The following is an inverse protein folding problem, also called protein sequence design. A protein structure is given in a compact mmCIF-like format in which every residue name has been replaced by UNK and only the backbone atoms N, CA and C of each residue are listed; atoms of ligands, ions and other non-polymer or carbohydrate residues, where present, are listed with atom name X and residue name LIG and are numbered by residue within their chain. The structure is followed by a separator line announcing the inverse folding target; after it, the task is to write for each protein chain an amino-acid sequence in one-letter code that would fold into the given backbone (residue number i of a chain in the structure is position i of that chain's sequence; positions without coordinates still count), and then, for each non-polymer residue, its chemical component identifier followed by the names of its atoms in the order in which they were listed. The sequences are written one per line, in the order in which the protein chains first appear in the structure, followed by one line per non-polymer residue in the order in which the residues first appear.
data_IF_105730351228
#
_entry.id   IF_105730351228
#
_cell.length_a   1.000
_cell.length_b   1.000
_cell.length_c   1.000
_cell.angle_alpha   90.00
_cell.angle_beta   90.00
_cell.angle_gamma   90.00
#
_symmetry.space_group_name_H-M   'P 1'
#
loop_
_entity.id
_entity.type
_entity.pdbx_description
1 polymer ?
#
# COMPACT_ATOMS: atom_id res chain seq x y z
N UNK A 1 -10.40 -5.35 -9.68
CA UNK A 1 -10.41 -6.87 -9.75
C UNK A 1 -9.40 -7.57 -9.89
N UNK A 2 -8.37 -6.92 -11.21
CA UNK A 2 -7.24 -7.76 -11.43
C UNK A 2 -6.16 -8.33 -10.26
N UNK A 3 -5.72 -7.38 -9.30
CA UNK A 3 -5.23 -7.48 -8.32
C UNK A 3 -5.43 -8.37 -7.17
N UNK A 4 -6.90 -8.93 -7.14
CA UNK A 4 -7.49 -9.89 -6.86
C UNK A 4 -7.19 -10.92 -6.84
N UNK A 5 -7.27 -11.21 -8.38
CA UNK A 5 -7.07 -12.66 -9.17
C UNK A 5 -5.78 -12.73 -8.85
N UNK A 6 -5.10 -11.65 -9.52
CA UNK A 6 -3.35 -12.34 -9.44
C UNK A 6 -2.47 -12.83 -8.40
N UNK A 7 -3.25 -12.21 -6.73
CA UNK A 7 -2.88 -12.67 -6.01
C UNK A 7 -3.74 -13.52 -4.90
N UNK A 8 -4.98 -13.79 -5.60
CA UNK A 8 -5.73 -15.14 -5.40
C UNK A 8 -6.70 -14.66 -3.52
N UNK A 9 -6.10 -13.33 -3.90
CA UNK A 9 -7.12 -12.50 -2.62
C UNK A 9 -8.69 -12.46 -3.41
N UNK A 10 -9.77 -13.35 -3.02
CA UNK A 10 -10.68 -13.26 -3.83
C UNK A 10 -12.21 -11.75 -2.28
N UNK A 11 -11.27 -11.77 -1.73
CA UNK A 11 -12.26 -10.84 -0.50
C UNK A 11 -13.08 -9.79 -1.45
N UNK A 12 -14.42 -9.43 -1.23
CA UNK A 12 -15.07 -8.95 -2.33
C UNK A 12 -15.20 -7.18 -1.47
N UNK A 13 -14.59 -6.66 -0.57
CA UNK A 13 -14.64 -5.33 -0.52
C UNK A 13 -14.07 -4.78 -1.62
N UNK A 14 -12.86 -5.30 -2.28
CA UNK A 14 -11.72 -4.72 -3.13
C UNK A 14 -12.37 -4.57 -4.65
N UNK A 15 -13.52 -5.40 -4.39
CA UNK A 15 -14.24 -5.33 -6.33
C UNK A 15 -15.64 -5.13 -5.76
N UNK A 16 -16.55 -5.68 -5.31
CA UNK A 16 -18.08 -5.40 -5.10
C UNK A 16 -18.45 -4.11 -4.45
N UNK A 17 -18.65 -3.29 -4.72
CA UNK A 17 -18.82 -2.17 -4.26
C UNK A 17 -19.97 -2.24 -3.70
N UNK A 18 -21.62 -2.66 -4.07
CA UNK A 18 -22.64 -3.35 -3.52
C UNK A 18 -22.19 -4.10 -2.28
N UNK A 19 -21.75 -4.74 -2.09
CA UNK A 19 -21.05 -5.80 -0.88
C UNK A 19 -20.07 -4.63 -0.13
N UNK A 20 -19.22 -3.75 -0.34
CA UNK A 20 -18.06 -3.30 0.32
C UNK A 20 -18.95 -2.62 1.29
N UNK A 21 -20.48 -1.35 0.43
CA UNK A 21 -21.30 -0.37 1.24
C UNK A 21 -21.97 -1.24 1.79
N UNK A 22 -23.04 -2.08 2.07
CA UNK A 22 -23.92 -2.50 2.13
C UNK A 22 -24.46 -3.62 2.87
N UNK A 23 -23.00 -4.46 2.97
CA UNK A 23 -22.97 -5.62 3.81
C UNK A 23 -21.71 -5.09 4.74
N UNK A 24 -20.86 -4.90 4.22
CA UNK A 24 -19.16 -4.32 5.31
C UNK A 24 -19.55 -2.90 5.83
N UNK A 25 -20.15 -1.67 5.39
CA UNK A 25 -20.42 -1.10 5.86
C UNK A 25 -19.24 0.38 5.63
N UNK A 26 -18.34 -0.07 4.45
CA UNK A 26 -17.28 0.57 4.32
C UNK A 26 -17.79 1.50 3.27
N UNK A 27 -17.11 2.71 3.01
CA UNK A 27 -17.82 4.08 2.38
C UNK A 27 -17.41 3.89 1.14
N UNK A 28 -16.18 2.99 0.20
CA UNK A 28 -15.87 2.72 -0.57
C UNK A 28 -14.92 1.50 -0.89
N UNK A 29 -14.63 1.04 -1.88
CA UNK A 29 -13.66 -0.56 -2.45
C UNK A 29 -12.51 0.16 -1.38
N UNK A 30 -12.26 -1.00 -0.66
CA UNK A 30 -10.93 -0.88 0.22
C UNK A 30 -9.82 -1.23 -0.63
N UNK A 31 -8.34 -0.69 -1.11
CA UNK A 31 -7.65 -0.65 -1.88
C UNK A 31 -6.88 -1.98 -0.91
N UNK A 32 -6.09 -3.29 -1.77
CA UNK A 32 -5.30 -3.81 -1.25
C UNK A 32 -4.37 -3.69 -0.69
N UNK A 33 -4.15 -4.05 0.63
CA UNK A 33 -2.70 -3.33 1.59
C UNK A 33 -1.50 -4.10 0.72
N UNK A 34 -1.49 -5.21 0.32
CA UNK A 34 -0.42 -5.59 -0.04
C UNK A 34 -0.22 -4.90 -1.54
N UNK A 35 -1.34 -4.30 -2.76
CA UNK A 35 -1.10 -3.07 -3.28
C UNK A 35 -0.63 -2.07 -3.50
N UNK A 36 -0.64 -1.61 -1.90
CA UNK A 36 -0.12 -0.37 -1.36
C UNK A 36 1.40 -0.90 -1.08
N UNK A 37 1.69 -1.79 -0.62
CA UNK A 37 2.73 -2.67 -0.17
C UNK A 37 3.69 -2.78 -1.61
N UNK A 38 3.26 -3.07 -2.81
CA UNK A 38 3.81 -3.21 -3.92
C UNK A 38 3.92 -2.06 -4.60
N UNK A 39 3.01 -0.62 -4.38
CA UNK A 39 3.59 0.41 -4.85
C UNK A 39 4.94 1.33 -4.44
N UNK A 40 4.77 0.98 -2.84
CA UNK A 40 6.15 1.45 -2.10
C UNK A 40 7.08 1.05 -2.57
N UNK A 41 7.39 -0.08 -2.75
CA UNK A 41 8.24 -1.42 -3.17
C UNK A 41 9.02 -0.70 -4.79
N UNK A 42 7.92 -0.39 -5.77
CA UNK A 42 8.10 0.14 -6.84
C UNK A 42 8.65 1.20 -6.86
N UNK A 43 8.01 1.96 -6.31
CA UNK A 43 8.22 3.81 -6.09
C UNK A 43 9.71 3.44 -5.78
N UNK A 44 10.19 3.29 -4.25
CA UNK A 44 11.93 2.67 -4.26
C UNK A 44 12.51 1.90 -4.92
N UNK A 45 12.29 1.57 -5.61
CA UNK A 45 12.58 1.06 -6.83
C UNK A 45 13.58 1.60 -8.17
N UNK A 46 12.26 2.32 -8.64
CA UNK A 46 12.20 3.72 -9.46
C UNK A 46 13.59 4.73 -9.17
N UNK A 47 13.35 5.03 -7.97
CA UNK A 47 14.06 6.46 -7.31
C UNK A 47 15.27 5.83 -6.71
N UNK A 48 15.43 4.75 -6.50
CA UNK A 48 17.06 4.05 -6.06
C UNK A 48 17.09 2.73 -6.67
N UNK A 49 17.95 2.86 -8.11
CA UNK A 49 17.51 1.67 -8.93
C UNK A 49 19.01 0.53 -8.73
N UNK A 50 20.31 1.04 -7.78
CA UNK A 50 21.23 0.42 -7.62
C UNK A 50 20.67 0.29 -5.82
N UNK A 51 19.86 0.09 -5.25
CA UNK A 51 19.74 -0.53 -4.10
C UNK A 51 19.24 -1.18 -3.91
N UNK A 52 19.81 -3.00 -3.55
CA UNK A 52 19.47 -3.77 -3.77
C UNK A 52 18.47 -4.70 -2.30
N UNK A 53 17.28 -4.45 -2.35
CA UNK A 53 16.69 -4.91 -1.32
C UNK A 53 17.13 -5.60 -0.56
N UNK A 54 17.02 -5.99 0.78
CA UNK A 54 17.44 -7.29 1.45
C UNK A 54 16.18 -7.58 2.36
N UNK A 55 15.48 -7.15 3.05
CA UNK A 55 14.38 -6.95 3.67
C UNK A 55 13.21 -5.66 3.68
N UNK A 56 12.00 -5.93 3.55
CA UNK A 56 10.98 -5.31 3.62
C UNK A 56 9.81 -5.73 4.23
N UNK A 57 9.27 -4.74 5.36
CA UNK A 57 8.67 -5.08 6.08
C UNK A 57 7.49 -4.36 6.37
N UNK A 58 5.68 -4.51 6.14
CA UNK A 58 5.16 -3.56 5.93
C UNK A 58 3.68 -3.86 7.14
N UNK A 59 3.12 -3.20 7.16
CA UNK A 59 1.87 -2.88 8.22
C UNK A 59 0.99 -1.88 7.73
N UNK A 60 -0.12 -1.96 7.49
CA UNK A 60 -1.58 -1.41 6.94
C UNK A 60 -2.19 -0.95 8.47
N UNK A 61 -2.89 0.47 8.82
CA UNK A 61 -3.15 1.44 9.81
C UNK A 61 -3.86 1.52 9.57
N UNK A 62 -4.47 2.13 8.54
CA UNK A 62 -6.13 2.79 7.67
C UNK A 62 -6.02 2.44 6.49
N UNK A 63 -7.49 2.06 6.49
CA UNK A 63 -7.71 1.90 4.66
C UNK A 63 -7.35 2.82 3.30
N UNK A 64 -6.88 2.79 3.10
CA UNK A 64 -7.21 3.69 1.21
C UNK A 64 -8.44 3.32 0.70
N UNK A 65 -9.67 3.99 0.07
CA UNK A 65 -10.44 4.04 -0.52
C UNK A 65 -10.26 4.12 -2.08
N UNK A 66 -10.57 3.28 -2.47
CA UNK A 66 -10.66 3.64 -4.37
C UNK A 66 -10.92 5.37 -4.75
N UNK A 67 -11.59 5.83 -4.01
CA UNK A 67 -11.70 7.65 -4.63
C UNK A 67 -10.60 8.71 -3.54
N UNK A 68 -9.78 7.44 -2.50
CA UNK A 68 -8.98 8.42 -2.15
C UNK A 68 -7.58 8.79 -2.81
N UNK A 69 -7.65 9.96 -3.25
CA UNK A 69 -5.83 10.83 -3.57
C UNK A 69 -4.68 9.75 -2.11
N UNK A 70 -3.53 10.07 -2.53
CA UNK A 70 -2.53 9.57 -1.11
C UNK A 70 -1.01 9.69 -1.85
N UNK A 71 -0.54 9.82 -0.81
CA UNK A 71 1.00 9.98 -1.38
C UNK A 71 1.69 8.83 -0.89
N UNK A 72 2.77 8.83 -1.73
CA UNK A 72 3.82 7.48 -1.70
C UNK A 72 4.85 8.01 -1.05
N UNK A 73 5.31 8.16 0.58
CA UNK A 73 6.98 8.57 0.38
C UNK A 73 7.25 7.70 0.97
N UNK A 74 8.62 8.35 1.34
CA UNK A 74 9.94 7.23 2.06
C UNK A 74 11.28 8.37 2.59
N UNK A 75 11.95 7.79 3.22
CA UNK A 75 12.84 8.84 3.53
C UNK A 75 14.27 7.49 3.73
N UNK A 76 15.16 7.46 2.82
CA UNK A 76 16.02 6.30 2.36
C UNK A 76 17.33 6.80 3.08
N UNK A 77 18.24 5.92 3.65
CA UNK A 77 19.40 6.64 3.91
C UNK A 77 20.41 5.23 3.80
N UNK A 78 21.32 5.02 3.74
CA UNK A 78 22.51 4.33 3.34
C UNK A 78 22.03 2.79 3.42
N UNK A 79 21.89 2.67 4.64
CA UNK A 79 21.97 0.99 4.88
C UNK A 79 20.58 0.60 4.80
N UNK A 80 19.21 1.21 5.23
CA UNK A 80 17.84 1.36 5.37
C UNK A 80 16.80 2.14 5.17
N UNK A 81 15.91 2.35 5.47
CA UNK A 81 14.84 3.37 4.92
C UNK A 81 13.65 2.92 5.57
N UNK A 82 12.46 4.24 5.69
CA UNK A 82 11.27 3.71 5.91
C UNK A 82 10.62 4.29 4.87
N UNK A 83 9.61 4.10 4.51
CA UNK A 83 8.23 3.85 3.50
C UNK A 83 7.17 3.74 3.82
N UNK A 84 5.92 4.85 3.84
CA UNK A 84 4.96 5.25 4.33
C UNK A 84 3.66 5.42 3.18
N UNK A 85 2.50 5.27 3.17
CA UNK A 85 1.40 6.08 2.22
C UNK A 85 0.71 7.03 3.57
N UNK A 86 1.01 8.33 2.42
CA UNK A 86 -0.04 9.26 3.15
C UNK A 86 -1.24 9.18 2.75
N UNK A 87 -2.31 10.34 3.86
CA UNK A 87 -3.40 10.76 2.88
C UNK A 87 -2.91 12.01 2.88
N UNK A 88 -3.89 12.39 2.39
CA UNK A 88 -4.25 14.07 1.72
C UNK A 88 -4.24 14.63 3.48
N UNK A 89 -4.84 14.37 4.21
CA UNK A 89 -4.98 15.06 5.64
C UNK A 89 -3.79 15.11 6.64
N UNK A 90 -2.77 13.95 6.11
CA UNK A 90 -1.05 14.18 6.68
C UNK A 90 -1.57 12.63 7.63
N UNK A 91 -2.66 11.63 7.17
CA UNK A 91 -2.59 10.25 8.34
C UNK A 91 -2.18 9.30 7.60
N UNK A 92 -0.93 8.32 8.22
CA UNK A 92 -0.41 7.11 8.05
C UNK A 92 -1.69 6.47 7.47
N UNK A 93 -1.55 5.27 6.18
CA UNK A 93 -2.43 4.73 5.98
C UNK A 93 -1.65 2.93 5.94
N UNK A 94 -0.26 3.28 5.49
CA UNK A 94 0.24 1.99 5.60
C UNK A 94 2.12 2.42 5.56
N UNK A 95 2.99 1.88 6.73
CA UNK A 95 4.13 1.83 7.22
C UNK A 95 5.40 0.68 6.71
N UNK A 96 6.21 1.27 6.46
CA UNK A 96 6.89 0.10 5.94
C UNK A 96 8.89 0.00 5.97
N UNK A 97 9.30 -0.80 6.74
CA UNK A 97 11.17 -1.04 6.78
C UNK A 97 11.31 -1.37 5.80
N UNK A 98 12.33 -1.02 5.16
CA UNK A 98 13.39 -1.37 4.07
C UNK A 98 14.41 -1.45 4.30
N UNK A 99 15.60 -2.71 4.56
CA UNK A 99 17.06 -2.78 4.44
C UNK A 99 17.83 -3.35 3.50
N UNK A 100 18.72 -2.61 3.06
CA UNK A 100 19.47 -2.79 1.38
C UNK A 100 20.88 -3.74 2.13
N UNK A 101 21.00 -4.25 1.20
CA UNK A 101 22.48 -5.47 1.15
C UNK A 101 24.02 -4.24 0.71
#
# INVERSE_FOLDING_TARGET
FRYSALTFNGHKIHYDRSYCTQIEGYPGLVVHGPLLATLLLHFLTQEYPDKQVESFEFRAVKPVFDFNEFYVCGDIQEQDGELWIEHVDGQTAMQAKVSFK
#
